data_IF_304008419641
#
_entry.id   IF_304008419641
#
_cell.length_a   1.000
_cell.length_b   1.000
_cell.length_c   1.000
_cell.angle_alpha   90.00
_cell.angle_beta   90.00
_cell.angle_gamma   90.00
#
_symmetry.space_group_name_H-M   'P 1'
#
loop_
_entity.id
_entity.type
_entity.pdbx_description
1 polymer ?
#
# COMPACT_ATOMS: atom_id res chain seq x y z
N UNK A 1 -9.27 1.56 30.47
CA UNK A 1 -9.78 0.92 29.31
C UNK A 1 -9.35 -0.91 29.39
N UNK A 2 -10.52 -1.88 29.61
CA UNK A 2 -10.21 -2.63 29.30
C UNK A 2 -9.43 -3.27 28.52
N UNK A 3 -9.23 -4.23 28.61
CA UNK A 3 -8.10 -5.25 27.38
C UNK A 3 -8.56 -5.26 25.98
N UNK A 4 -10.10 -5.65 26.43
CA UNK A 4 -10.61 -6.39 25.40
C UNK A 4 -11.07 -5.07 24.45
N UNK A 5 -12.03 -4.05 24.91
CA UNK A 5 -12.00 -3.17 24.24
C UNK A 5 -10.90 -1.86 23.75
N UNK A 6 -10.04 -2.13 23.98
CA UNK A 6 -8.37 -1.92 23.46
C UNK A 6 -7.89 -2.76 22.64
N UNK A 7 -7.90 -3.74 22.32
CA UNK A 7 -7.55 -5.00 21.11
C UNK A 7 -8.18 -4.48 20.34
N UNK A 8 -9.81 -4.28 20.34
CA UNK A 8 -10.68 -4.02 19.47
C UNK A 8 -10.46 -2.66 18.70
N UNK A 9 -9.79 -1.65 19.48
CA UNK A 9 -9.53 0.10 18.78
C UNK A 9 -8.33 -0.50 17.94
N UNK A 10 -7.35 -1.40 18.40
CA UNK A 10 -5.67 -1.77 17.97
C UNK A 10 -6.32 -2.49 16.32
N UNK A 11 -6.76 -3.54 16.40
CA UNK A 11 -6.95 -4.21 15.94
C UNK A 11 -8.19 -3.74 14.36
N UNK A 12 -8.93 -2.65 14.75
CA UNK A 12 -9.25 -1.71 13.62
C UNK A 12 -8.31 -0.87 13.03
N UNK A 13 -7.51 -0.56 13.84
CA UNK A 13 -6.46 0.42 13.00
C UNK A 13 -5.59 -0.23 11.89
N UNK A 14 -4.98 -1.77 12.35
CA UNK A 14 -4.50 -2.39 11.69
C UNK A 14 -4.90 -2.45 10.63
N UNK A 15 -6.55 -2.67 10.45
CA UNK A 15 -7.36 -3.12 8.91
C UNK A 15 -7.19 -1.89 8.51
N UNK A 16 -7.48 -0.94 9.04
CA UNK A 16 -7.66 0.37 8.53
C UNK A 16 -6.18 0.98 7.84
N UNK A 17 -5.12 0.74 8.04
CA UNK A 17 -3.27 0.43 7.97
C UNK A 17 -3.54 0.09 6.76
N UNK A 18 -3.87 -1.27 6.97
CA UNK A 18 -3.49 -2.28 5.48
C UNK A 18 -4.55 -1.90 4.28
N UNK A 19 -5.75 -1.57 4.74
CA UNK A 19 -6.64 -1.40 3.32
C UNK A 19 -5.49 -0.08 2.72
N UNK A 20 -5.06 0.97 3.47
CA UNK A 20 -4.62 1.98 3.04
C UNK A 20 -3.41 1.54 2.40
N UNK A 21 -2.53 0.65 2.98
CA UNK A 21 -0.95 0.08 2.26
C UNK A 21 -1.27 -0.55 0.72
N UNK A 22 -2.84 -1.09 0.55
CA UNK A 22 -3.47 -1.92 -0.45
C UNK A 22 -3.62 -0.68 -1.33
N UNK A 23 -4.18 0.18 -1.08
CA UNK A 23 -4.38 1.37 -2.09
C UNK A 23 -3.64 2.34 -2.86
N UNK A 24 -2.68 1.73 -1.64
CA UNK A 24 -1.05 2.49 -2.11
C UNK A 24 -0.76 1.99 -3.40
N UNK A 25 -0.58 0.49 -2.84
CA UNK A 25 -0.07 -0.68 -4.17
C UNK A 25 -0.87 -0.43 -5.49
N UNK A 26 -2.19 0.11 -5.18
CA UNK A 26 -3.16 0.09 -7.07
C UNK A 26 -2.66 1.41 -7.73
N UNK A 27 -2.83 2.50 -6.93
CA UNK A 27 -2.06 3.95 -6.86
C UNK A 27 -0.59 3.87 -7.89
N UNK A 28 0.31 3.12 -7.55
CA UNK A 28 1.54 2.76 -7.54
C UNK A 28 1.50 2.36 -9.43
N UNK A 29 0.56 1.22 -9.31
CA UNK A 29 0.57 0.50 -10.56
C UNK A 29 -0.62 1.33 -11.50
N UNK A 30 -0.85 2.18 -10.96
CA UNK A 30 -1.91 3.47 -11.90
C UNK A 30 -1.07 4.46 -12.34
N UNK A 31 -0.14 4.43 -11.86
CA UNK A 31 1.14 5.92 -11.85
C UNK A 31 1.88 4.93 -12.95
N UNK A 32 2.48 3.92 -12.76
CA UNK A 32 3.29 3.19 -13.42
C UNK A 32 2.68 2.78 -15.07
N UNK A 33 1.64 2.38 -15.12
CA UNK A 33 0.94 2.38 -16.17
C UNK A 33 0.09 3.52 -17.07
N UNK A 34 0.34 4.75 -15.94
CA UNK A 34 0.44 6.29 -16.93
C UNK A 34 1.76 6.69 -17.27
N UNK A 35 2.81 5.70 -17.30
CA UNK A 35 4.29 6.48 -17.38
C UNK A 35 4.79 7.14 -16.51
N UNK A 36 4.26 7.58 -15.36
CA UNK A 36 5.30 8.38 -14.37
C UNK A 36 6.47 7.36 -14.36
N UNK A 37 7.90 8.29 -14.37
CA UNK A 37 9.32 7.79 -13.76
C UNK A 37 9.02 7.16 -12.53
N UNK A 38 9.88 6.36 -12.11
CA UNK A 38 10.20 5.70 -11.27
C UNK A 38 10.38 7.20 -9.55
N UNK A 39 11.31 7.50 -9.91
CA UNK A 39 11.38 8.75 -9.44
C UNK A 39 10.15 9.47 -8.90
N UNK A 40 9.61 9.76 -9.65
CA UNK A 40 8.21 10.77 -9.04
C UNK A 40 7.34 9.98 -8.05
N UNK A 41 7.43 8.63 -8.86
CA UNK A 41 6.68 7.62 -7.63
C UNK A 41 7.51 7.45 -6.75
N UNK A 42 8.59 7.49 -6.30
CA UNK A 42 9.37 7.39 -5.19
C UNK A 42 8.98 8.67 -4.16
N UNK A 43 9.39 9.54 -4.99
CA UNK A 43 8.95 11.12 -4.13
C UNK A 43 7.72 11.00 -3.45
N UNK A 44 6.39 10.52 -4.16
CA UNK A 44 5.39 10.37 -3.96
C UNK A 44 4.71 9.73 -2.90
N UNK A 45 5.22 8.76 -2.78
CA UNK A 45 4.95 7.67 -1.54
C UNK A 45 5.91 7.62 -0.43
N UNK A 46 7.19 8.03 -0.74
CA UNK A 46 8.38 8.15 0.15
C UNK A 46 9.24 6.76 0.29
N UNK A 47 8.80 5.92 -0.46
CA UNK A 47 9.78 4.82 -0.39
C UNK A 47 10.82 4.82 -1.16
N UNK A 48 11.89 3.86 -1.31
CA UNK A 48 13.04 3.48 -1.54
C UNK A 48 12.50 2.95 -3.29
N UNK A 49 13.15 3.02 -3.85
CA UNK A 49 13.18 2.39 -5.40
C UNK A 49 13.05 1.14 -5.27
N UNK A 50 13.59 0.50 -4.25
CA UNK A 50 13.48 -1.08 -4.06
C UNK A 50 11.86 -1.11 -3.53
N UNK A 51 11.49 -0.68 -2.25
CA UNK A 51 10.23 -0.53 -1.86
C UNK A 51 8.99 -0.34 -2.62
N UNK A 52 9.48 0.60 -3.89
CA UNK A 52 8.22 1.05 -4.69
C UNK A 52 7.75 -0.08 -5.45
N UNK A 53 8.59 -0.55 -5.90
CA UNK A 53 9.26 -1.64 -6.88
C UNK A 53 8.28 -3.28 -6.21
N UNK A 54 8.56 -3.37 -5.09
CA UNK A 54 7.47 -4.57 -4.16
C UNK A 54 6.56 -4.63 -3.65
N UNK A 55 6.22 -3.08 -3.69
CA UNK A 55 4.84 -2.87 -3.48
C UNK A 55 4.21 -3.21 -4.88
N UNK A 56 4.60 -2.46 -5.79
CA UNK A 56 3.85 -2.49 -7.12
C UNK A 56 3.85 -4.07 -7.25
N UNK A 57 4.54 -4.93 -7.64
CA UNK A 57 4.42 -6.18 -7.43
C UNK A 57 3.69 -6.87 -6.44
N UNK A 58 3.46 -6.65 -5.32
CA UNK A 58 2.17 -7.62 -4.76
C UNK A 58 1.34 -7.00 -5.76
N UNK A 59 0.81 -5.82 -5.73
CA UNK A 59 -0.11 -5.27 -6.28
C UNK A 59 -0.58 -5.56 -7.67
N UNK A 60 0.60 -6.02 -8.77
CA UNK A 60 0.00 -7.03 -9.87
C UNK A 60 -0.54 -8.41 -9.53
N UNK A 61 0.10 -9.19 -8.30
CA UNK A 61 0.02 -10.00 -8.41
C UNK A 61 -1.64 -10.12 -7.75
N UNK A 62 -1.76 -9.59 -6.73
CA UNK A 62 -3.14 -9.25 -6.20
C UNK A 62 -4.30 -9.24 -7.54
N UNK A 63 -4.08 -8.36 -8.10
CA UNK A 63 -5.03 -8.41 -8.93
C UNK A 63 -5.18 -9.22 -10.37
N UNK A 64 -4.03 -10.14 -10.35
CA UNK A 64 -4.33 -11.79 -10.80
C UNK A 64 -4.87 -12.26 -10.40
N UNK A 65 -5.02 -12.17 -9.28
CA UNK A 65 -5.55 -13.39 -8.77
C UNK A 65 -7.20 -13.23 -8.28
N UNK A 66 -7.53 -12.28 -8.71
CA UNK A 66 -9.50 -11.58 -8.97
C UNK A 66 -10.00 -12.01 -10.06
#
# INVERSE_FOLDING_TARGET
MDPLTELRLVAAAIRERDALIERRGELIVAAYEARFPWADICLATGLTRQAAYNAYQRAVKRRARE
#
